data_IF_072942827492
#
_entry.id   IF_072942827492
#
_cell.length_a   1.000
_cell.length_b   1.000
_cell.length_c   1.000
_cell.angle_alpha   90.00
_cell.angle_beta   90.00
_cell.angle_gamma   90.00
#
_symmetry.space_group_name_H-M   'P 1'
#
loop_
_entity.id
_entity.type
_entity.pdbx_description
1 polymer ?
#
# COMPACT_ATOMS: atom_id res chain seq x y z
N UNK A 1 6.32 -0.14 12.82
CA UNK A 1 7.16 -1.15 11.92
C UNK A 1 7.77 0.05 10.32
N UNK A 2 8.90 0.37 10.63
CA UNK A 2 9.80 1.24 9.54
C UNK A 2 10.29 0.00 8.51
N UNK A 3 10.97 0.69 7.21
CA UNK A 3 11.47 0.29 6.05
C UNK A 3 12.35 -1.22 6.93
N UNK A 4 13.35 -0.49 7.93
CA UNK A 4 14.96 -1.07 8.67
C UNK A 4 13.94 -2.28 8.99
N UNK A 5 13.23 -2.09 10.03
CA UNK A 5 12.52 -3.18 10.65
C UNK A 5 11.78 -4.31 10.11
N UNK A 6 11.61 -4.14 8.71
CA UNK A 6 10.78 -4.98 7.29
C UNK A 6 12.26 -5.87 7.24
N UNK A 7 13.27 -5.39 6.52
CA UNK A 7 14.55 -5.52 6.19
C UNK A 7 15.43 -6.46 7.53
N UNK A 8 14.77 -6.14 8.75
CA UNK A 8 15.30 -7.10 9.62
C UNK A 8 14.45 -8.58 10.17
N UNK A 9 13.27 -8.44 9.91
CA UNK A 9 12.31 -9.22 10.24
C UNK A 9 12.49 -10.44 9.07
N UNK A 10 12.99 -10.28 7.89
CA UNK A 10 13.24 -11.22 6.61
C UNK A 10 14.02 -11.95 6.81
N UNK A 11 15.07 -11.06 7.24
CA UNK A 11 16.55 -11.39 7.82
C UNK A 11 16.30 -12.56 8.67
N UNK A 12 15.32 -12.04 9.73
CA UNK A 12 15.04 -13.42 10.94
C UNK A 12 14.16 -14.25 10.52
N UNK A 13 13.60 -14.40 9.55
CA UNK A 13 12.50 -15.59 9.01
C UNK A 13 13.62 -16.12 7.97
N UNK A 14 14.42 -15.59 7.03
CA UNK A 14 15.07 -16.21 6.04
C UNK A 14 16.71 -15.81 6.20
N UNK A 15 17.27 -16.64 7.57
CA UNK A 15 18.48 -16.48 8.02
C UNK A 15 20.11 -16.83 7.18
N UNK A 16 19.64 -17.46 6.02
CA UNK A 16 20.45 -17.88 4.81
C UNK A 16 20.83 -16.49 3.93
N UNK A 17 19.84 -15.88 4.07
CA UNK A 17 19.87 -14.22 2.91
C UNK A 17 20.88 -13.57 3.81
N UNK A 18 21.59 -12.84 3.06
CA UNK A 18 22.77 -11.88 3.77
C UNK A 18 21.46 -10.30 4.40
N UNK A 19 22.04 -9.56 5.01
CA UNK A 19 21.16 -8.21 5.56
C UNK A 19 21.26 -7.07 3.83
N UNK A 20 22.31 -7.63 3.25
CA UNK A 20 22.02 -6.96 1.97
C UNK A 20 21.09 -7.06 0.74
N UNK A 21 20.91 -8.85 1.00
CA UNK A 21 19.99 -9.54 -0.23
C UNK A 21 18.59 -9.05 0.09
N UNK A 22 18.60 -9.04 1.99
CA UNK A 22 17.15 -8.63 1.77
C UNK A 22 16.47 -7.22 1.76
N UNK A 23 17.66 -6.15 2.06
CA UNK A 23 17.94 -5.11 1.50
C UNK A 23 17.17 -4.66 0.14
N UNK A 24 17.79 -5.16 -0.95
CA UNK A 24 17.71 -5.60 -2.08
C UNK A 24 16.45 -5.71 -2.96
N UNK A 25 16.05 -7.23 -2.13
CA UNK A 25 14.88 -7.81 -2.28
C UNK A 25 13.54 -6.71 -2.10
N UNK A 26 13.59 -5.85 -0.52
CA UNK A 26 12.43 -5.43 -0.28
C UNK A 26 12.70 -3.37 -0.63
N UNK A 27 13.42 -3.13 -1.67
CA UNK A 27 13.56 -1.99 -2.58
C UNK A 27 13.22 -2.45 -3.60
N UNK A 28 13.12 -3.62 -4.57
CA UNK A 28 12.79 -4.10 -5.59
C UNK A 28 11.54 -4.13 -5.84
N UNK A 29 10.64 -4.27 -4.36
CA UNK A 29 9.16 -4.70 -4.62
C UNK A 29 8.59 -3.22 -4.35
N UNK A 30 9.19 -2.06 -3.15
CA UNK A 30 8.69 -0.94 -3.55
C UNK A 30 9.06 -0.39 -4.70
N UNK A 31 9.82 -0.10 -5.12
CA UNK A 31 9.67 0.31 -6.55
C UNK A 31 9.53 -0.37 -7.36
N UNK A 32 8.81 -1.45 -7.65
CA UNK A 32 7.73 -1.95 -8.71
C UNK A 32 6.44 -1.57 -8.20
N UNK A 33 6.32 -1.75 -7.17
CA UNK A 33 4.86 -1.02 -6.94
C UNK A 33 4.67 0.56 -7.56
N UNK A 34 5.86 1.32 -6.50
CA UNK A 34 5.98 2.89 -7.09
C UNK A 34 5.65 2.55 -8.59
N UNK A 35 6.42 2.38 -9.83
CA UNK A 35 6.07 2.09 -10.45
C UNK A 35 5.05 1.53 -11.77
N UNK A 36 4.24 0.44 -10.94
CA UNK A 36 3.21 0.15 -11.51
C UNK A 36 2.28 1.17 -11.52
N UNK A 37 1.90 1.59 -9.87
CA UNK A 37 1.39 3.32 -9.79
C UNK A 37 1.77 4.00 -10.65
N UNK A 38 2.59 4.71 -10.97
CA UNK A 38 2.97 5.87 -12.21
C UNK A 38 2.39 5.09 -13.59
N UNK A 39 2.07 4.32 -13.70
CA UNK A 39 1.60 3.63 -14.82
C UNK A 39 0.31 3.48 -15.13
N UNK A 40 -0.37 3.91 -13.86
CA UNK A 40 -1.49 3.92 -13.25
C UNK A 40 -2.56 2.10 -13.31
N UNK A 41 -1.43 1.23 -13.07
CA UNK A 41 -1.80 -0.17 -12.55
C UNK A 41 -2.55 -0.54 -11.51
N UNK A 42 -3.21 -1.38 -11.21
CA UNK A 42 -3.82 -1.74 -10.12
C UNK A 42 -2.72 -3.11 -9.49
N UNK A 43 -2.41 -2.56 -8.61
CA UNK A 43 -1.42 -3.92 -7.87
C UNK A 43 -2.44 -4.30 -6.78
N UNK A 44 -2.61 -6.34 -6.61
CA UNK A 44 -3.59 -6.33 -5.73
C UNK A 44 -2.59 -7.43 -5.15
N UNK A 45 -3.12 -7.79 -3.82
CA UNK A 45 -1.86 -8.67 -2.68
C UNK A 45 -3.14 -9.10 -2.08
N UNK A 46 -3.08 -10.42 -2.35
CA UNK A 46 -4.06 -10.93 -1.45
C UNK A 46 -4.08 -11.11 -0.08
N UNK A 47 -5.14 -10.84 0.75
CA UNK A 47 -4.90 -11.43 2.31
C UNK A 47 -4.73 -9.90 2.59
N UNK A 48 -4.06 -9.31 2.04
CA UNK A 48 -3.59 -7.44 2.60
C UNK A 48 -4.72 -6.26 1.65
N UNK A 49 -4.87 -6.24 0.55
CA UNK A 49 -5.55 -5.41 -0.15
C UNK A 49 -5.08 -5.21 -1.52
N UNK A 50 -5.62 -4.18 -1.74
CA UNK A 50 -4.92 -3.37 -3.42
C UNK A 50 -4.84 -1.87 -3.36
N UNK A 51 -3.71 -1.46 -4.03
CA UNK A 51 -3.48 -0.21 -4.51
C UNK A 51 -3.79 -0.03 -6.02
N UNK A 52 -4.98 1.17 -5.51
CA UNK A 52 -5.48 1.68 -7.38
C UNK A 52 -4.92 3.33 -7.20
N UNK A 53 -4.64 3.61 -8.37
CA UNK A 53 -4.67 5.07 -8.47
C UNK A 53 -5.98 6.07 -9.14
N UNK A 54 -6.46 6.92 -7.87
CA UNK A 54 -7.44 7.48 -8.41
C UNK A 54 -7.26 8.45 -9.32
N UNK A 55 -8.33 9.04 -10.45
CA UNK A 55 -7.95 10.74 -10.66
C UNK A 55 -9.14 11.17 -9.55
N UNK A 56 -8.50 12.42 -9.06
CA UNK A 56 -8.96 13.70 -8.60
C UNK A 56 -8.61 14.68 -9.80
N UNK A 57 -10.72 15.49 -10.19
CA UNK A 57 -10.84 16.05 -10.83
C UNK A 57 -10.34 17.74 -10.53
N UNK A 58 -10.21 18.83 -10.80
CA UNK A 58 -9.54 20.09 -10.35
C UNK A 58 -11.29 20.42 -9.84
N UNK A 59 -10.96 21.05 -8.59
CA UNK A 59 -12.06 21.86 -8.07
C UNK A 59 -11.43 23.04 -7.36
N UNK A 60 -12.58 23.72 -6.81
CA UNK A 60 -12.13 24.80 -5.75
C UNK A 60 -12.14 24.41 -4.55
N UNK A 61 -11.02 24.56 -3.47
CA UNK A 61 -10.98 24.27 -2.00
C UNK A 61 -11.01 25.91 -1.33
N UNK A 62 -10.80 25.90 0.13
CA UNK A 62 -10.76 26.87 0.53
C UNK A 62 -9.22 26.84 1.79
N UNK A 63 -9.07 27.63 2.00
CA UNK A 63 -7.57 28.03 2.44
C UNK A 63 -7.96 27.52 3.81
N UNK A 64 -7.71 26.76 4.93
CA UNK A 64 -8.29 26.66 6.18
C UNK A 64 -7.60 27.60 7.11
N UNK A 65 -6.74 28.10 6.54
CA UNK A 65 -6.12 29.22 7.41
C UNK A 65 -7.10 30.89 7.47
N UNK A 66 -7.17 30.93 5.99
CA UNK A 66 -7.70 32.65 5.66
C UNK A 66 -9.42 32.44 5.18
N UNK A 67 -9.22 30.92 5.10
CA UNK A 67 -10.83 31.03 4.27
C UNK A 67 -10.86 31.32 2.35
N UNK A 68 -10.28 31.90 2.20
CA UNK A 68 -10.22 32.23 0.65
C UNK A 68 -9.97 31.15 -0.43
N UNK A 69 -11.14 31.35 -1.05
CA UNK A 69 -11.14 30.07 -2.52
C UNK A 69 -9.62 29.86 -3.18
N UNK A 70 -9.24 28.81 -3.23
CA UNK A 70 -8.01 28.39 -3.81
C UNK A 70 -8.31 27.53 -4.89
N UNK A 71 -7.77 27.61 -6.44
CA UNK A 71 -7.64 26.43 -7.12
C UNK A 71 -6.89 25.03 -7.16
N UNK A 72 -7.74 23.96 -6.51
CA UNK A 72 -7.33 22.80 -6.65
C UNK A 72 -6.76 21.91 -8.09
N UNK A 73 -5.70 21.80 -8.56
CA UNK A 73 -5.74 21.50 -9.97
C UNK A 73 -5.99 19.93 -9.39
N UNK A 74 -5.91 19.40 -10.70
CA UNK A 74 -6.49 17.58 -10.84
C UNK A 74 -4.76 16.85 -10.79
N UNK A 75 -4.77 15.98 -10.11
CA UNK A 75 -3.81 14.92 -9.79
C UNK A 75 -4.54 13.72 -9.95
N UNK A 76 -3.33 12.61 -9.83
CA UNK A 76 -3.39 11.40 -9.85
C UNK A 76 -3.28 10.46 -8.56
N UNK A 77 -4.13 10.07 -7.65
CA UNK A 77 -3.55 9.95 -5.92
C UNK A 77 -3.23 7.93 -6.25
N UNK A 78 -2.80 7.99 -5.28
CA UNK A 78 -2.70 6.45 -5.04
C UNK A 78 -3.73 6.50 -3.84
N UNK A 79 -4.47 5.02 -3.88
CA UNK A 79 -5.09 4.88 -3.18
C UNK A 79 -5.15 2.98 -2.38
N UNK A 80 -4.88 3.10 -1.07
CA UNK A 80 -5.13 1.58 -0.62
C UNK A 80 -6.41 1.36 -0.42
N UNK A 81 -6.87 0.03 -1.05
CA UNK A 81 -8.55 -0.52 -0.62
C UNK A 81 -8.19 -1.70 0.34
N UNK A 82 -8.10 -1.70 1.96
CA UNK A 82 -8.17 -2.43 2.95
C UNK A 82 -9.09 -3.80 2.53
N UNK A 83 -8.04 -4.97 2.20
CA UNK A 83 -8.81 -6.41 2.27
C UNK A 83 -9.94 -7.12 3.24
N UNK A 84 -10.61 -7.55 3.33
CA UNK A 84 -11.06 -8.18 4.27
C UNK A 84 -10.41 -9.08 5.24
N UNK A 85 -9.78 -9.95 4.76
CA UNK A 85 -8.96 -10.65 5.83
C UNK A 85 -7.69 -9.78 6.28
N UNK A 86 -7.41 -8.52 5.84
CA UNK A 86 -6.52 -7.99 7.13
C UNK A 86 -7.61 -7.32 7.92
N UNK A 87 -8.38 -6.47 7.30
CA UNK A 87 -9.99 -5.74 8.39
C UNK A 87 -9.81 -6.58 9.37
N UNK A 88 -9.91 -8.40 9.02
CA UNK A 88 -10.61 -9.09 10.34
C UNK A 88 -9.06 -9.56 11.38
N UNK A 89 -8.12 -9.59 10.42
CA UNK A 89 -6.99 -9.74 11.72
C UNK A 89 -6.81 -8.33 12.10
N UNK A 90 -6.74 -7.47 12.22
CA UNK A 90 -6.56 -6.34 12.69
C UNK A 90 -7.48 -5.70 13.49
N UNK A 91 -8.59 -6.29 13.22
CA UNK A 91 -10.28 -6.03 14.22
C UNK A 91 -9.92 -7.43 16.06
N UNK A 92 -8.89 -8.30 15.45
CA UNK A 92 -8.76 -9.58 15.93
C UNK A 92 -10.36 -10.39 16.09
N UNK A 93 -10.64 -10.46 15.24
CA UNK A 93 -11.75 -11.79 14.42
C UNK A 93 -11.03 -12.68 13.60
N UNK A 94 -11.20 -13.76 13.72
CA UNK A 94 -10.74 -15.11 12.92
C UNK A 94 -10.99 -14.69 11.51
N UNK A 95 -9.56 -15.09 10.44
CA UNK A 95 -10.22 -14.91 8.95
C UNK A 95 -10.92 -15.82 9.06
N UNK A 96 -12.73 -15.93 8.15
CA UNK A 96 -13.70 -16.65 7.78
C UNK A 96 -12.84 -17.38 7.17
N UNK A 97 -12.00 -18.80 7.28
CA UNK A 97 -11.85 -19.57 6.36
C UNK A 97 -12.72 -20.00 4.80
N UNK A 98 -11.97 -19.73 4.00
CA UNK A 98 -13.06 -19.62 2.87
C UNK A 98 -12.89 -21.67 2.74
N UNK A 99 -14.28 -21.86 3.47
CA UNK A 99 -14.63 -23.20 2.86
C UNK A 99 -14.20 -23.09 1.09
N UNK A 100 -13.38 -24.09 1.07
CA UNK A 100 -13.12 -24.47 -0.51
C UNK A 100 -13.87 -25.12 -0.41
N UNK A 101 -14.89 -24.34 -1.67
CA UNK A 101 -16.04 -24.28 -2.27
C UNK A 101 -15.79 -25.20 -3.50
N UNK A 102 -16.00 -26.39 -4.01
CA UNK A 102 -15.75 -27.53 -4.92
C UNK A 102 -14.75 -27.62 -5.61
#
# INVERSE_FOLDING_TARGET
MTKRDLIDEVNRRFPHLSHRDAEVIINAIFDSMVDAMRRGERIEIRGLGSFVVKHRRAREGRNPKSGEVVSVAAKKVPFFKVGKDLRLRVDGKAPLLEEEGE
#
